data_IF_523612299624
#
_entry.id   IF_523612299624
#
_cell.length_a   1.000
_cell.length_b   1.000
_cell.length_c   1.000
_cell.angle_alpha   90.00
_cell.angle_beta   90.00
_cell.angle_gamma   90.00
#
_symmetry.space_group_name_H-M   'P 1'
#
loop_
_entity.id
_entity.type
_entity.pdbx_description
1 polymer ?
#
# COMPACT_ATOMS: atom_id res chain seq x y z
N UNK A 1 -8.99 -27.77 13.04
CA UNK A 1 -8.80 -26.26 12.73
C UNK A 1 -7.26 -26.13 12.45
N UNK A 2 -6.65 -25.48 11.09
CA UNK A 2 -5.22 -25.13 11.37
C UNK A 2 -4.95 -23.53 11.54
N UNK A 3 -3.69 -23.24 12.18
CA UNK A 3 -3.40 -22.37 13.27
C UNK A 3 -3.71 -21.10 12.14
N UNK A 4 -3.49 -21.24 10.48
CA UNK A 4 -3.25 -20.34 9.24
C UNK A 4 -5.03 -19.78 9.63
N UNK A 5 -5.75 -20.68 9.29
CA UNK A 5 -6.88 -20.70 9.19
C UNK A 5 -7.74 -20.10 10.91
N UNK A 6 -7.68 -20.21 12.15
CA UNK A 6 -7.72 -19.73 12.73
C UNK A 6 -7.48 -18.10 12.74
N UNK A 7 -6.18 -18.03 12.66
CA UNK A 7 -5.53 -16.31 12.52
C UNK A 7 -6.43 -15.59 11.44
N UNK A 8 -6.61 -15.96 10.11
CA UNK A 8 -7.55 -15.43 9.35
C UNK A 8 -8.88 -14.90 9.95
N UNK A 9 -9.84 -15.96 10.58
CA UNK A 9 -11.06 -15.98 11.25
C UNK A 9 -10.78 -15.11 12.17
N UNK A 10 -10.01 -14.83 13.02
CA UNK A 10 -9.52 -13.91 14.20
C UNK A 10 -9.65 -12.43 13.72
N UNK A 11 -8.84 -12.52 12.54
CA UNK A 11 -8.58 -11.15 11.88
C UNK A 11 -9.65 -10.65 11.01
N UNK A 12 -10.78 -11.72 10.58
CA UNK A 12 -11.92 -10.95 10.02
C UNK A 12 -13.29 -10.96 11.16
N UNK A 13 -12.97 -11.22 12.16
CA UNK A 13 -13.98 -10.90 13.65
C UNK A 13 -13.24 -9.21 13.89
N UNK A 14 -12.02 -9.49 14.14
CA UNK A 14 -11.31 -8.29 14.35
C UNK A 14 -11.78 -6.84 13.71
N UNK A 15 -11.39 -7.09 11.84
CA UNK A 15 -12.38 -5.99 11.39
C UNK A 15 -14.00 -5.52 11.36
N UNK A 16 -14.61 -6.47 11.55
CA UNK A 16 -16.20 -6.64 12.17
C UNK A 16 -16.44 -5.85 13.34
N UNK A 17 -15.82 -6.11 14.51
CA UNK A 17 -16.18 -6.07 15.77
C UNK A 17 -14.82 -4.66 16.48
N UNK A 18 -13.85 -4.67 15.74
CA UNK A 18 -13.34 -3.69 16.10
C UNK A 18 -11.97 -3.88 17.09
N UNK A 19 -13.01 -4.66 17.81
CA UNK A 19 -11.71 -5.97 19.00
C UNK A 19 -12.26 -7.56 19.53
N UNK A 20 -11.50 -7.72 20.01
CA UNK A 20 -11.28 -9.32 20.58
C UNK A 20 -10.69 -9.46 22.03
N UNK A 21 -11.50 -10.25 22.44
CA UNK A 21 -10.78 -11.04 23.68
C UNK A 21 -10.14 -12.21 23.74
N UNK A 22 -9.53 -12.69 24.36
CA UNK A 22 -8.49 -13.63 24.29
C UNK A 22 -9.56 -14.76 25.03
N UNK A 23 -10.14 -14.39 25.82
CA UNK A 23 -10.91 -15.36 26.88
C UNK A 23 -12.23 -15.74 25.59
N UNK A 24 -12.90 -15.27 25.18
CA UNK A 24 -13.83 -15.21 24.21
C UNK A 24 -13.10 -15.98 22.61
N UNK A 25 -12.24 -16.11 22.11
CA UNK A 25 -11.39 -16.29 21.30
C UNK A 25 -11.16 -17.98 21.42
N UNK A 26 -10.54 -18.16 22.75
CA UNK A 26 -10.19 -19.35 22.89
C UNK A 26 -11.51 -20.63 23.26
N UNK A 27 -12.69 -19.91 23.89
CA UNK A 27 -13.79 -20.65 24.03
C UNK A 27 -14.08 -20.99 22.90
N UNK A 28 -14.29 -20.02 21.88
CA UNK A 28 -14.82 -20.11 20.45
C UNK A 28 -14.18 -21.06 19.63
N UNK A 29 -12.39 -21.34 19.30
CA UNK A 29 -11.73 -22.27 19.05
C UNK A 29 -11.19 -23.30 19.52
N UNK A 30 -12.30 -23.46 20.79
CA UNK A 30 -11.87 -24.74 21.49
C UNK A 30 -10.33 -25.16 21.83
N UNK A 31 -9.18 -24.12 22.15
CA UNK A 31 -8.09 -23.77 22.53
C UNK A 31 -7.27 -23.11 23.47
N UNK A 32 -5.88 -23.15 23.92
CA UNK A 32 -5.94 -22.28 25.18
C UNK A 32 -5.88 -20.87 24.89
N UNK A 33 -5.84 -20.29 25.90
CA UNK A 33 -5.53 -18.19 25.59
C UNK A 33 -4.17 -18.29 25.25
N UNK A 34 -2.80 -19.14 25.62
CA UNK A 34 -2.02 -19.14 25.17
C UNK A 34 -1.63 -19.26 23.64
N UNK A 35 -2.57 -19.96 22.83
CA UNK A 35 -2.53 -19.98 21.89
C UNK A 35 -2.99 -18.85 20.82
N UNK A 36 -4.07 -18.40 21.44
CA UNK A 36 -4.88 -17.40 20.94
C UNK A 36 -3.82 -16.21 21.39
N UNK A 37 -3.16 -15.79 22.34
CA UNK A 37 -1.99 -14.84 22.62
C UNK A 37 -0.96 -15.13 21.23
N UNK A 38 -0.51 -16.42 20.86
CA UNK A 38 0.70 -16.16 19.89
C UNK A 38 -0.15 -15.96 18.32
N UNK A 39 -1.39 -16.16 18.56
CA UNK A 39 -1.73 -15.64 17.23
C UNK A 39 -2.51 -14.13 17.05
N UNK A 40 -2.67 -13.55 18.34
CA UNK A 40 -2.75 -12.16 18.27
C UNK A 40 -1.16 -11.21 18.25
N UNK A 41 -0.41 -11.91 18.81
CA UNK A 41 0.99 -11.87 18.47
C UNK A 41 1.64 -11.82 17.11
N UNK A 42 1.40 -12.51 16.27
CA UNK A 42 1.27 -12.42 14.98
C UNK A 42 0.95 -11.70 14.60
N UNK A 43 -0.58 -11.20 14.69
CA UNK A 43 -1.60 -10.31 14.07
C UNK A 43 -0.84 -9.12 14.30
N UNK A 44 -0.57 -8.91 15.38
CA UNK A 44 0.23 -7.59 15.81
C UNK A 44 1.61 -7.45 15.24
N UNK A 45 2.30 -8.07 15.14
CA UNK A 45 3.72 -8.40 14.46
C UNK A 45 3.24 -7.67 12.59
N UNK A 46 2.16 -8.24 12.33
CA UNK A 46 1.60 -7.93 11.07
C UNK A 46 0.90 -6.59 10.92
N UNK A 47 0.69 -6.17 12.25
CA UNK A 47 0.34 -5.08 11.96
C UNK A 47 -1.40 -4.90 11.75
N UNK A 48 -2.01 -5.94 11.62
CA UNK A 48 -3.06 -6.31 11.97
C UNK A 48 -3.96 -6.06 13.62
N UNK A 49 -3.36 -6.04 14.20
CA UNK A 49 -3.73 -5.50 15.55
C UNK A 49 -3.46 -4.84 16.13
N UNK A 50 -3.31 -4.08 17.52
CA UNK A 50 -2.82 -3.52 19.01
C UNK A 50 -3.26 -4.37 20.05
N UNK A 51 -2.54 -5.39 20.52
CA UNK A 51 -2.50 -5.97 21.66
C UNK A 51 -3.31 -5.18 23.34
N UNK A 52 -3.81 -5.35 23.88
CA UNK A 52 -4.31 -4.70 24.81
C UNK A 52 -4.40 -5.75 26.13
N UNK A 53 -5.13 -5.31 27.66
CA UNK A 53 -4.87 -6.30 28.46
C UNK A 53 -6.07 -6.78 28.33
N UNK A 54 -6.15 -8.22 28.08
CA UNK A 54 -7.01 -9.48 27.92
C UNK A 54 -7.36 -10.00 26.44
N UNK A 55 -6.49 -8.62 25.55
CA UNK A 55 -7.57 -9.18 24.20
C UNK A 55 -6.69 -8.06 22.97
N UNK A 56 -7.41 -7.57 22.08
CA UNK A 56 -6.40 -6.87 20.58
C UNK A 56 -8.01 -5.97 20.06
N UNK A 57 -6.96 -4.60 19.89
CA UNK A 57 -8.08 -3.97 19.04
C UNK A 57 -7.73 -3.89 17.93
N UNK A 58 -8.54 -3.72 16.49
CA UNK A 58 -8.10 -3.55 15.47
C UNK A 58 -6.94 -2.14 15.11
N UNK A 59 -5.79 -2.88 14.51
CA UNK A 59 -4.65 -2.02 14.76
C UNK A 59 -5.38 -0.88 14.18
N UNK A 60 -5.56 0.08 14.72
CA UNK A 60 -5.33 1.39 14.08
C UNK A 60 -4.41 2.50 14.37
N UNK A 61 -3.09 1.87 13.28
CA UNK A 61 -1.58 2.39 13.33
C UNK A 61 -1.60 3.16 12.24
N UNK A 62 -2.20 4.16 12.02
CA UNK A 62 -1.48 5.63 11.21
C UNK A 62 -0.17 5.49 11.56
N UNK A 63 0.18 5.47 12.69
CA UNK A 63 1.56 5.52 13.32
C UNK A 63 2.43 4.72 13.05
N UNK A 64 2.42 3.65 12.34
CA UNK A 64 3.56 2.05 12.08
C UNK A 64 2.76 2.00 11.09
N UNK A 65 4.19 2.45 10.02
CA UNK A 65 3.79 2.01 8.50
C UNK A 65 4.09 0.63 8.16
N UNK A 66 2.92 -0.24 7.99
CA UNK A 66 2.76 -1.10 7.75
C UNK A 66 3.71 -2.07 6.42
N UNK A 67 4.34 -2.83 7.04
CA UNK A 67 5.02 -3.32 5.34
C UNK A 67 4.26 -3.67 4.14
N UNK A 68 4.64 -2.99 2.97
CA UNK A 68 4.42 -3.25 1.79
C UNK A 68 4.09 -4.59 1.73
N UNK A 69 4.72 -5.66 2.03
CA UNK A 69 4.48 -7.27 1.84
C UNK A 69 3.12 -7.33 2.28
N UNK A 70 2.55 -6.93 3.57
CA UNK A 70 0.99 -6.93 4.30
C UNK A 70 0.26 -5.88 3.29
N UNK A 71 1.00 -4.60 3.41
CA UNK A 71 -0.31 -3.78 2.36
C UNK A 71 -0.78 -4.32 1.00
N UNK A 72 0.21 -5.50 0.12
CA UNK A 72 -0.45 -5.99 -0.81
C UNK A 72 -1.24 -6.53 -1.52
N UNK A 73 -1.17 -7.65 0.41
CA UNK A 73 -2.05 -8.71 0.56
C UNK A 73 -3.52 -8.35 1.42
N UNK A 74 -3.44 -7.07 1.33
CA UNK A 74 -5.12 -6.00 1.90
C UNK A 74 -5.67 -5.43 0.82
N UNK A 75 -6.90 -5.29 0.91
CA UNK A 75 -7.88 -5.29 -0.12
C UNK A 75 -7.66 -5.29 -1.33
N UNK A 76 -7.14 -6.69 -1.74
CA UNK A 76 -6.76 -7.32 -3.11
C UNK A 76 -7.73 -7.14 -3.66
N UNK A 77 -9.30 -7.67 -3.59
CA UNK A 77 -10.50 -6.77 -4.48
C UNK A 77 -10.53 -5.24 -4.95
N UNK A 78 -10.61 -4.74 -4.10
CA UNK A 78 -11.01 -2.91 -4.25
C UNK A 78 -9.47 -2.63 -5.01
N UNK A 79 -8.55 -2.96 -4.66
CA UNK A 79 -7.11 -3.08 -5.89
C UNK A 79 -7.38 -2.93 -6.70
N UNK A 80 -7.62 -4.31 -7.03
CA UNK A 80 -8.48 -5.04 -8.80
C UNK A 80 -9.27 -3.70 -9.41
N UNK A 81 -9.83 -3.45 -8.94
CA UNK A 81 -11.28 -3.09 -9.54
C UNK A 81 -10.50 -1.32 -9.89
N UNK A 82 -9.35 -0.84 -8.85
CA UNK A 82 -8.76 0.56 -9.16
C UNK A 82 -8.00 0.48 -10.53
N UNK A 83 -7.49 -0.78 -10.08
CA UNK A 83 -6.49 -1.09 -11.78
C UNK A 83 -7.09 -1.09 -12.68
N UNK A 84 -8.61 -1.99 -13.19
CA UNK A 84 -9.26 -2.23 -13.96
C UNK A 84 -9.91 -1.04 -14.71
N UNK A 85 -10.05 0.22 -13.66
CA UNK A 85 -10.33 1.83 -14.20
C UNK A 85 -9.26 2.30 -14.11
N UNK A 86 -8.08 2.88 -13.82
CA UNK A 86 -6.11 2.64 -14.55
C UNK A 86 -6.03 2.37 -15.80
N UNK A 87 -6.51 1.06 -16.16
CA UNK A 87 -6.02 0.33 -17.53
C UNK A 87 -6.24 1.35 -18.34
N UNK A 88 -8.07 1.70 -18.35
CA UNK A 88 -8.82 2.24 -19.00
C UNK A 88 -8.31 4.02 -19.56
N UNK A 89 -7.71 4.56 -18.49
CA UNK A 89 -7.13 6.00 -18.36
C UNK A 89 -5.68 5.83 -19.08
N UNK A 90 -4.85 4.33 -19.55
CA UNK A 90 -3.75 4.92 -20.31
C UNK A 90 -3.53 4.16 -21.60
N UNK A 91 -3.34 4.72 -22.29
CA UNK A 91 -3.21 4.67 -23.94
C UNK A 91 -1.16 4.03 -24.21
N UNK A 92 -1.24 3.27 -25.05
CA UNK A 92 -0.04 3.02 -25.71
C UNK A 92 0.99 4.10 -25.35
N UNK A 93 2.15 3.86 -25.28
CA UNK A 93 3.52 5.00 -25.05
C UNK A 93 3.07 6.09 -24.75
N UNK A 94 2.38 6.09 -23.51
CA UNK A 94 2.01 7.11 -22.54
C UNK A 94 3.77 6.78 -21.61
N UNK A 95 3.86 8.12 -20.60
CA UNK A 95 5.00 8.37 -19.99
C UNK A 95 4.03 8.37 -18.63
N UNK A 96 4.48 7.88 -17.91
CA UNK A 96 3.65 7.72 -16.54
C UNK A 96 5.03 7.64 -15.41
N UNK A 97 4.46 8.26 -14.48
CA UNK A 97 5.15 8.28 -13.15
C UNK A 97 4.20 7.45 -12.01
N UNK A 98 4.84 6.23 -11.52
CA UNK A 98 4.01 5.98 -10.03
C UNK A 98 4.82 5.35 -9.02
N UNK A 99 4.02 5.95 -8.22
CA UNK A 99 4.86 5.43 -6.56
C UNK A 99 4.71 4.22 -6.10
N UNK A 100 5.38 3.97 -4.82
CA UNK A 100 5.69 2.96 -3.80
C UNK A 100 4.56 2.34 -3.18
N UNK A 101 3.83 3.02 -3.50
CA UNK A 101 1.69 1.78 -2.87
C UNK A 101 1.58 0.87 -3.53
N UNK A 102 1.25 -0.04 -2.63
CA UNK A 102 0.65 -0.82 -3.32
C UNK A 102 -0.56 -1.25 -4.03
N UNK A 103 -1.20 -0.14 -4.10
CA UNK A 103 -2.71 0.02 -5.02
C UNK A 103 -1.98 0.18 -6.31
N UNK A 104 -0.81 1.44 -6.18
CA UNK A 104 -0.02 1.56 -8.11
C UNK A 104 0.51 0.49 -8.30
N UNK A 105 1.51 0.11 -7.63
CA UNK A 105 1.87 -1.64 -8.07
C UNK A 105 0.62 -2.48 -9.06
N UNK A 106 -0.63 -2.40 -8.29
CA UNK A 106 -1.61 -3.56 -8.90
C UNK A 106 -2.11 -3.00 -9.89
N UNK A 107 -2.43 -1.45 -10.24
CA UNK A 107 -2.08 -0.83 -11.07
C UNK A 107 -1.21 -0.64 -12.29
N UNK A 108 -0.13 -0.41 -12.16
CA UNK A 108 0.87 -1.20 -13.07
C UNK A 108 1.20 -2.21 -13.45
N UNK A 109 0.99 -3.57 -12.79
CA UNK A 109 0.45 -4.99 -13.14
C UNK A 109 -0.90 -5.26 -14.18
N UNK A 110 -1.19 -4.67 -14.13
CA UNK A 110 -2.83 -4.42 -14.88
C UNK A 110 -2.53 -3.59 -15.83
N UNK A 111 -1.17 -3.32 -16.75
CA UNK A 111 -0.89 -2.73 -17.90
C UNK A 111 -0.02 -3.16 -18.44
N UNK A 112 -0.05 -4.70 -18.51
CA UNK A 112 1.14 -5.61 -19.25
C UNK A 112 0.91 -5.52 -20.39
N UNK A 113 -0.11 -5.52 -20.88
CA UNK A 113 -0.64 -5.96 -22.68
C UNK A 113 -0.41 -4.09 -22.90
N UNK A 114 -0.29 -3.15 -22.26
CA UNK A 114 -0.02 -1.56 -22.84
C UNK A 114 1.42 -2.24 -23.82
N UNK A 115 1.70 -1.40 -24.52
CA UNK A 115 2.90 -1.24 -25.17
C UNK A 115 3.61 0.02 -25.43
N UNK A 116 5.35 0.15 -25.10
CA UNK A 116 6.04 1.21 -25.31
C UNK A 116 5.80 2.38 -24.34
N UNK A 117 5.01 1.94 -22.97
CA UNK A 117 5.13 2.61 -21.62
C UNK A 117 6.53 2.96 -21.40
N UNK A 118 7.17 3.99 -20.64
CA UNK A 118 7.58 5.07 -20.21
C UNK A 118 6.93 4.99 -18.16
N UNK A 119 7.74 4.31 -17.69
CA UNK A 119 7.69 4.38 -16.67
C UNK A 119 8.97 4.86 -15.58
N UNK A 120 8.24 6.37 -14.65
CA UNK A 120 9.12 6.30 -14.01
C UNK A 120 8.93 6.42 -12.38
N UNK A 121 9.61 5.30 -11.32
CA UNK A 121 8.99 5.55 -10.42
C UNK A 121 10.10 5.48 -9.39
N UNK A 122 10.11 5.45 -8.05
CA UNK A 122 10.72 5.52 -6.95
C UNK A 122 10.13 4.03 -6.07
N UNK A 123 9.50 2.57 -6.43
CA UNK A 123 9.58 1.76 -5.72
C UNK A 123 10.17 0.42 -6.58
N UNK A 124 10.73 0.09 -5.68
CA UNK A 124 12.00 -1.22 -5.90
C UNK A 124 10.99 -2.66 -6.43
N UNK A 125 10.18 -2.59 -5.69
CA UNK A 125 8.70 -3.86 -5.58
C UNK A 125 8.32 -3.49 -6.97
N UNK A 126 8.19 -2.50 -7.95
CA UNK A 126 7.57 -2.13 -8.90
C UNK A 126 8.60 -2.42 -10.13
N UNK A 127 10.08 -2.32 -9.91
CA UNK A 127 10.72 -2.77 -10.97
C UNK A 127 11.00 -4.00 -10.65
N UNK A 128 11.21 -4.99 -9.66
CA UNK A 128 11.25 -5.99 -9.87
C UNK A 128 10.24 -6.89 -10.07
N UNK A 129 8.75 -6.46 -10.17
CA UNK A 129 7.37 -7.17 -10.63
C UNK A 129 7.53 -7.11 -12.02
N UNK A 130 8.20 -6.16 -13.11
CA UNK A 130 7.81 -5.35 -14.24
C UNK A 130 9.07 -5.38 -15.24
N UNK A 131 9.78 -6.34 -14.18
CA UNK A 131 11.65 -6.20 -15.10
C UNK A 131 11.56 -7.07 -16.62
N UNK A 132 10.58 -7.66 -16.48
CA UNK A 132 9.97 -9.15 -17.83
C UNK A 132 9.53 -8.57 -18.97
N UNK A 133 8.81 -6.83 -18.24
CA UNK A 133 8.14 -6.70 -19.86
C UNK A 133 8.79 -5.36 -20.57
N UNK A 134 9.60 -6.41 -21.50
CA UNK A 134 10.34 -5.89 -22.64
C UNK A 134 10.21 -4.90 -23.77
N UNK A 135 8.62 -4.37 -23.65
CA UNK A 135 8.37 -3.20 -24.50
C UNK A 135 8.04 -1.78 -23.69
N UNK A 136 8.95 -1.87 -22.07
CA UNK A 136 8.67 -0.84 -21.25
C UNK A 136 10.09 -0.90 -21.17
N UNK A 137 10.23 1.04 -20.95
CA UNK A 137 10.90 1.65 -20.52
C UNK A 137 11.06 1.92 -19.10
N UNK A 138 11.87 1.04 -18.04
CA UNK A 138 11.44 1.57 -16.53
C UNK A 138 12.64 2.16 -15.71
N UNK A 139 12.32 3.37 -15.44
CA UNK A 139 13.68 4.29 -15.13
C UNK A 139 13.22 4.37 -13.33
N UNK A 140 14.49 3.59 -12.78
CA UNK A 140 14.09 3.90 -11.05
C UNK A 140 15.21 5.09 -10.65
N UNK A 141 13.96 5.76 -10.02
CA UNK A 141 14.94 6.80 -9.13
C UNK A 141 16.13 6.42 -8.34
N UNK A 142 17.04 7.34 -8.39
CA UNK A 142 18.18 6.95 -7.56
C UNK A 142 17.48 7.56 -5.43
N UNK A 143 18.76 7.08 -4.50
CA UNK A 143 17.76 7.98 -3.26
C UNK A 143 18.61 6.67 -2.31
N UNK A 144 18.06 7.34 -0.85
CA UNK A 144 18.22 6.19 0.34
C UNK A 144 16.75 5.49 0.26
N UNK A 145 17.06 4.16 0.31
CA UNK A 145 15.79 3.29 0.20
C UNK A 145 15.55 3.16 1.99
N UNK A 146 14.28 2.74 1.71
CA UNK A 146 13.26 3.10 2.74
C UNK A 146 12.59 1.23 3.08
N UNK A 147 13.15 -0.03 4.10
CA UNK A 147 13.27 -0.97 3.85
C UNK A 147 11.56 -1.27 3.88
N UNK A 148 10.76 -0.53 4.70
CA UNK A 148 9.24 -0.81 4.75
C UNK A 148 8.59 -0.59 3.85
N UNK A 149 8.57 -0.17 2.80
CA UNK A 149 8.12 0.10 1.83
C UNK A 149 8.95 0.18 0.52
N UNK A 150 10.06 -0.52 0.40
CA UNK A 150 11.05 -0.99 -0.51
C UNK A 150 10.99 0.30 -1.74
N UNK A 151 10.83 1.36 -1.35
CA UNK A 151 11.14 2.62 -1.79
C UNK A 151 12.52 3.33 -1.98
N UNK A 152 12.74 4.39 -2.92
CA UNK A 152 13.51 4.99 -2.33
C UNK A 152 13.53 6.52 -2.05
N UNK A 153 13.79 7.25 -1.31
CA UNK A 153 13.49 8.41 -0.98
C UNK A 153 14.38 9.51 -0.71
N UNK A 154 14.51 10.79 -0.53
CA UNK A 154 14.76 11.88 0.08
C UNK A 154 15.23 12.56 -1.30
N UNK A 155 16.03 14.00 -1.18
CA UNK A 155 16.41 14.85 -2.17
C UNK A 155 16.86 13.92 -3.36
N UNK A 156 17.88 13.01 -3.81
CA UNK A 156 18.24 12.48 -5.28
C UNK A 156 16.76 12.17 -5.85
N UNK A 157 16.30 11.37 -4.66
CA UNK A 157 14.92 11.16 -5.67
C UNK A 157 13.66 11.70 -6.25
N UNK A 158 13.95 13.27 -5.84
CA UNK A 158 13.07 14.30 -5.13
C UNK A 158 13.45 14.83 -6.89
N UNK A 159 14.42 15.38 -6.60
CA UNK A 159 15.38 15.83 -7.67
C UNK A 159 15.14 14.95 -9.21
N UNK A 160 15.52 13.66 -9.00
CA UNK A 160 15.21 12.96 -10.15
C UNK A 160 13.88 13.15 -10.92
N UNK A 161 12.82 12.85 -9.98
CA UNK A 161 11.67 13.06 -10.52
C UNK A 161 11.19 14.16 -10.95
N UNK A 162 11.56 15.31 -10.52
CA UNK A 162 11.58 16.59 -11.20
C UNK A 162 12.30 17.57 -12.18
N UNK A 163 13.24 16.18 -12.57
CA UNK A 163 13.62 16.69 -14.20
C UNK A 163 12.92 15.76 -15.22
N UNK A 164 12.14 15.05 -15.14
CA UNK A 164 10.63 14.73 -15.96
C UNK A 164 9.30 15.97 -16.07
N UNK A 165 8.95 15.67 -17.04
CA UNK A 165 7.65 15.40 -17.45
C UNK A 165 6.77 14.67 -17.57
N UNK A 166 5.55 13.91 -17.32
CA UNK A 166 4.90 12.85 -17.85
C UNK A 166 3.27 13.15 -18.26
N UNK A 167 2.77 11.90 -18.73
CA UNK A 167 1.63 11.99 -18.85
C UNK A 167 0.38 12.30 -18.15
N UNK A 168 0.54 11.10 -17.35
CA UNK A 168 0.22 11.13 -16.17
C UNK A 168 0.54 10.43 -14.53
N UNK A 169 0.34 10.89 -13.51
CA UNK A 169 1.10 10.32 -12.64
C UNK A 169 -0.21 9.23 -11.45
N UNK A 170 0.24 8.40 -11.10
CA UNK A 170 -0.09 7.78 -10.01
C UNK A 170 -0.10 7.35 -8.50
N UNK A 171 -0.63 8.40 -7.76
CA UNK A 171 0.31 8.30 -6.41
C UNK A 171 -1.36 7.56 -5.43
N UNK A 172 -1.08 7.07 -4.14
CA UNK A 172 -1.88 6.56 -3.03
C UNK A 172 -1.69 8.02 -2.61
N UNK A 173 -2.18 7.42 -1.02
CA UNK A 173 -1.81 8.25 0.37
C UNK A 173 -2.39 7.22 1.51
N UNK A 174 -2.15 7.52 2.49
CA UNK A 174 -2.28 6.72 3.98
C UNK A 174 -3.38 7.23 4.36
N UNK A 175 -4.14 8.61 4.09
CA UNK A 175 -5.18 8.95 4.45
C UNK A 175 -5.67 10.23 3.24
N UNK A 176 -7.77 10.22 3.14
CA UNK A 176 -7.97 11.26 2.67
C UNK A 176 -8.96 11.64 2.97
N UNK A 177 -8.87 13.18 3.85
CA UNK A 177 -9.95 13.63 4.00
C UNK A 177 -10.36 14.79 3.53
N UNK A 178 -11.62 15.36 3.49
CA UNK A 178 -12.31 16.92 3.35
C UNK A 178 -12.03 17.77 3.79
N UNK A 179 -11.03 17.96 4.40
CA UNK A 179 -10.99 19.72 5.42
C UNK A 179 -9.05 19.20 5.27
N UNK A 180 -8.53 18.08 5.38
CA UNK A 180 -7.18 17.82 5.39
C UNK A 180 -6.53 17.55 3.99
N UNK A 181 -7.59 16.96 2.95
CA UNK A 181 -7.33 16.42 2.24
C UNK A 181 -6.30 15.56 1.74
N UNK A 182 -5.53 15.16 0.81
CA UNK A 182 -4.69 14.37 0.28
C UNK A 182 -3.56 14.07 1.86
N UNK A 183 -3.29 13.02 3.27
CA UNK A 183 -1.95 12.87 3.97
C UNK A 183 -1.78 11.57 4.07
N UNK A 184 0.32 11.92 4.14
CA UNK A 184 0.90 10.53 4.40
C UNK A 184 1.70 11.23 5.67
N UNK A 185 1.71 9.73 6.32
CA UNK A 185 2.34 9.48 7.84
C UNK A 185 3.76 9.70 7.95
N UNK A 186 4.75 10.12 6.21
CA UNK A 186 5.86 9.65 6.33
C UNK A 186 6.32 10.51 5.39
N UNK A 187 7.15 11.92 6.40
CA UNK A 187 7.94 13.59 5.45
C UNK A 187 8.57 12.95 4.01
N UNK A 188 8.99 12.05 3.95
CA UNK A 188 10.16 11.63 2.91
C UNK A 188 8.93 11.09 1.69
N UNK A 189 8.08 10.05 2.33
CA UNK A 189 7.15 9.72 1.30
C UNK A 189 6.37 11.06 0.79
N UNK A 190 6.24 11.56 1.32
CA UNK A 190 4.99 12.90 0.96
C UNK A 190 5.78 13.64 0.39
N UNK A 191 7.21 13.93 0.53
CA UNK A 191 8.05 14.91 -0.25
C UNK A 191 7.99 14.39 -1.90
N UNK A 192 8.42 12.96 -1.90
CA UNK A 192 8.45 12.18 -3.56
C UNK A 192 7.49 12.59 -4.19
N UNK A 193 6.19 12.37 -3.14
CA UNK A 193 4.73 12.03 -4.05
C UNK A 193 4.67 13.61 -4.53
N UNK A 194 4.46 14.88 -3.85
CA UNK A 194 4.85 16.11 -4.11
C UNK A 194 5.23 16.47 -5.37
N UNK A 195 6.79 15.80 -5.75
CA UNK A 195 7.72 15.73 -6.56
C UNK A 195 6.81 15.61 -7.70
N UNK A 196 6.35 13.74 -7.93
CA UNK A 196 5.59 13.26 -8.74
C UNK A 196 4.64 14.05 -9.32
N UNK A 197 3.48 14.50 -8.18
CA UNK A 197 2.53 15.61 -9.18
C UNK A 197 2.66 16.52 -9.28
N UNK A 198 3.82 17.25 -8.82
CA UNK A 198 4.24 18.27 -9.51
C UNK A 198 4.63 18.21 -11.37
N UNK A 199 5.31 16.90 -11.42
CA UNK A 199 5.83 16.14 -12.99
C UNK A 199 4.94 16.16 -13.72
N UNK A 200 3.33 15.83 -13.13
CA UNK A 200 2.41 15.39 -13.74
C UNK A 200 1.63 16.29 -14.67
N UNK A 201 1.04 16.11 -15.72
CA UNK A 201 -0.01 16.47 -16.64
C UNK A 201 -1.14 16.43 -16.19
N UNK A 202 -1.52 14.92 -15.81
CA UNK A 202 -2.73 14.16 -15.25
C UNK A 202 -2.67 13.75 -13.88
N UNK A 203 -3.11 14.19 -12.73
CA UNK A 203 -2.43 13.54 -11.51
C UNK A 203 -3.98 12.69 -11.11
N UNK A 204 -3.65 11.64 -10.51
CA UNK A 204 -4.52 10.75 -10.36
C UNK A 204 -4.27 10.08 -9.13
N UNK A 205 -5.05 10.23 -8.04
CA UNK A 205 -5.22 9.62 -6.84
C UNK A 205 -5.39 7.85 -6.81
N UNK A 206 -4.81 6.92 -6.19
CA UNK A 206 -5.75 5.47 -6.48
C UNK A 206 -5.43 5.61 -5.24
N UNK A 207 -7.07 5.17 -4.48
CA UNK A 207 -7.31 4.90 -3.06
C UNK A 207 -8.62 3.77 -3.33
N UNK A 208 -8.25 2.98 -2.06
CA UNK A 208 -9.51 2.20 -1.56
C UNK A 208 -10.40 3.17 -0.66
N UNK A 209 -11.66 2.77 -0.07
CA UNK A 209 -12.83 3.28 0.65
C UNK A 209 -12.37 3.28 1.88
N UNK A 210 -11.28 2.40 2.57
CA UNK A 210 -10.84 2.36 3.53
C UNK A 210 -9.07 3.79 4.35
N UNK A 211 -9.49 4.60 3.12
CA UNK A 211 -8.72 5.58 3.24
C UNK A 211 -9.52 6.83 3.21
N UNK A 212 -10.69 7.20 3.04
CA UNK A 212 -11.79 8.29 2.79
C UNK A 212 -12.02 8.06 4.62
N UNK A 213 -12.25 9.79 4.63
CA UNK A 213 -12.54 10.02 5.86
C UNK A 213 -11.05 10.22 6.99
N UNK A 214 -10.12 10.16 6.56
CA UNK A 214 -9.02 9.68 7.63
C UNK A 214 -7.83 10.50 7.36
N UNK A 215 -7.25 11.25 8.30
CA UNK A 215 -6.15 11.74 8.25
C UNK A 215 -4.89 10.89 8.89
N UNK A 216 -3.64 11.08 8.87
CA UNK A 216 -2.11 10.47 8.72
C UNK A 216 -1.55 11.17 9.23
#
# INVERSE_FOLDING_TARGET
MLAIERKNEILQKLRAEQRVLVSELAAHYQVTEETIRRDLDKLEKEGYATKTYGGAILGNSTKTDLSHAIRSKTNVEFKNQIADLVCQMVDDGDHLMIDDSSTALFCAKKLRDKKNLTIITNSVELVVELANVETWSILLTGGRLKAESLALVGSQCEKYLGNYHVDKVFVSCKGLDREAGVTDSNELNAQAKQAMLRAGRQKILVVDSSKIDKVS
#
